data_IF_385333013848
#
_entry.id   IF_385333013848
#
_cell.length_a   1.000
_cell.length_b   1.000
_cell.length_c   1.000
_cell.angle_alpha   90.00
_cell.angle_beta   90.00
_cell.angle_gamma   90.00
#
_symmetry.space_group_name_H-M   'P 1'
#
loop_
_entity.id
_entity.type
_entity.pdbx_description
1 polymer ?
#
# COMPACT_ATOMS: atom_id res chain seq x y z
N UNK A 1 -6.64 12.16 -2.62
CA UNK A 1 -6.56 12.63 -1.26
C UNK A 1 -4.86 11.97 -0.17
N UNK A 2 -4.05 12.53 -0.01
CA UNK A 2 -3.30 12.09 0.76
C UNK A 2 -3.48 12.19 2.68
N UNK A 3 -2.66 10.70 2.43
CA UNK A 3 -2.93 9.98 3.73
C UNK A 3 -1.46 9.27 4.17
N UNK A 4 -1.45 9.52 5.80
CA UNK A 4 -0.85 8.42 6.38
C UNK A 4 -1.77 7.36 6.83
N UNK A 5 -0.68 5.99 6.60
CA UNK A 5 -1.32 4.86 6.40
C UNK A 5 -0.78 3.95 7.52
N UNK A 6 -0.91 3.52 8.39
CA UNK A 6 -0.14 2.65 9.35
C UNK A 6 0.14 1.84 8.37
N UNK A 7 1.94 0.86 9.03
CA UNK A 7 2.09 -0.54 8.41
C UNK A 7 1.02 -1.77 8.62
N UNK A 8 0.73 -1.48 9.89
CA UNK A 8 -0.24 -2.75 9.94
C UNK A 8 -1.64 -2.70 9.69
N UNK A 9 -2.05 -1.16 8.67
CA UNK A 9 -2.88 -1.36 7.49
C UNK A 9 -2.59 -1.74 6.12
N UNK A 10 -1.55 -1.48 6.15
CA UNK A 10 -1.15 -2.13 4.59
C UNK A 10 -0.96 -3.40 4.50
N UNK A 11 -0.02 -3.97 5.89
CA UNK A 11 -0.31 -5.38 6.15
C UNK A 11 -1.19 -6.28 6.09
N UNK A 12 -2.34 -5.66 7.07
CA UNK A 12 -3.68 -6.25 7.30
C UNK A 12 -4.28 -6.89 5.53
N UNK A 13 -4.68 -5.58 5.30
CA UNK A 13 -4.68 -5.49 3.62
C UNK A 13 -4.37 -6.24 2.83
N UNK A 14 -2.79 -6.30 2.84
CA UNK A 14 -2.37 -7.51 1.97
C UNK A 14 -2.81 -9.17 2.16
N UNK A 15 -2.83 -9.43 3.40
CA UNK A 15 -2.73 -10.57 4.22
C UNK A 15 -4.44 -10.83 3.74
N UNK A 16 -5.39 -9.86 4.12
CA UNK A 16 -6.92 -10.35 3.48
C UNK A 16 -7.35 -9.70 2.53
N UNK A 17 -8.42 -10.16 1.65
CA UNK A 17 -8.77 -9.37 0.37
C UNK A 17 -10.01 -8.61 0.78
N UNK A 18 -10.98 -8.96 1.76
CA UNK A 18 -11.58 -8.32 2.44
C UNK A 18 -11.88 -7.36 3.99
N UNK A 19 -12.58 -6.73 4.00
CA UNK A 19 -12.79 -6.20 5.30
C UNK A 19 -12.47 -4.20 5.15
N UNK A 20 -12.22 -3.63 6.14
CA UNK A 20 -11.95 -2.26 6.22
C UNK A 20 -10.62 -1.92 5.48
N UNK A 21 -9.47 -2.62 5.63
CA UNK A 21 -8.05 -2.71 5.67
C UNK A 21 -7.50 -2.77 3.84
N UNK A 22 -8.77 -3.90 3.85
CA UNK A 22 -8.86 -4.17 1.96
C UNK A 22 -9.27 -3.36 1.43
N UNK A 23 -9.83 -2.44 1.56
CA UNK A 23 -10.96 -1.48 0.59
C UNK A 23 -10.09 -0.16 0.88
N UNK A 24 -8.99 -0.24 2.02
CA UNK A 24 -7.98 1.16 1.85
C UNK A 24 -6.52 0.71 0.96
N UNK A 25 -6.19 -0.62 1.08
CA UNK A 25 -4.95 -1.02 0.23
C UNK A 25 -6.12 -0.63 -1.24
N UNK A 26 -6.95 -1.54 -1.89
CA UNK A 26 -7.27 -1.07 -3.19
C UNK A 26 -7.80 0.38 -3.18
N UNK A 27 -7.86 1.42 -2.46
CA UNK A 27 -7.71 2.52 -2.59
C UNK A 27 -6.50 3.20 -3.28
N UNK A 28 -5.30 2.96 -2.43
CA UNK A 28 -4.27 3.16 -2.74
C UNK A 28 -3.83 3.03 -3.98
N UNK A 29 -4.45 1.42 -4.29
CA UNK A 29 -3.47 1.27 -5.51
C UNK A 29 -4.40 1.31 -6.56
N UNK A 30 -5.45 2.02 -6.64
CA UNK A 30 -6.16 2.49 -7.62
C UNK A 30 -5.89 4.18 -7.80
N UNK A 31 -5.12 4.82 -6.68
CA UNK A 31 -4.39 6.42 -6.97
C UNK A 31 -5.73 6.96 -6.37
N UNK A 32 -6.54 6.74 -5.66
CA UNK A 32 -7.64 7.19 -5.12
C UNK A 32 -7.27 8.34 -4.02
N UNK A 33 -6.47 7.13 -2.78
CA UNK A 33 -5.91 7.88 -2.05
C UNK A 33 -4.00 7.67 -2.17
N UNK A 34 -3.35 8.67 -1.70
CA UNK A 34 -2.40 8.90 -2.24
C UNK A 34 -1.36 8.43 -0.66
N UNK A 35 -0.53 7.61 -0.58
CA UNK A 35 -0.09 7.20 0.89
C UNK A 35 1.19 8.51 1.00
N UNK A 36 1.57 9.06 1.86
CA UNK A 36 2.55 9.60 2.40
C UNK A 36 3.61 9.22 3.46
N UNK A 37 4.75 8.63 2.81
CA UNK A 37 5.17 7.94 4.11
C UNK A 37 6.64 8.83 4.47
N UNK A 38 7.35 8.32 5.56
CA UNK A 38 8.77 8.90 5.69
C UNK A 38 9.41 7.97 4.95
N UNK A 39 11.35 8.47 5.45
CA UNK A 39 11.87 7.25 5.26
C UNK A 39 11.81 6.27 5.89
N UNK A 40 11.80 6.41 7.08
CA UNK A 40 12.04 5.85 8.15
C UNK A 40 10.30 4.33 8.10
N UNK A 41 9.37 5.29 7.93
CA UNK A 41 8.03 4.29 7.76
C UNK A 41 8.10 3.35 6.28
N UNK A 42 8.88 3.88 5.59
CA UNK A 42 8.89 3.08 4.21
C UNK A 42 9.68 1.64 4.27
N UNK A 43 11.24 1.96 5.23
CA UNK A 43 12.10 1.53 5.27
C UNK A 43 11.48 0.26 6.33
N UNK A 44 10.89 0.29 7.34
CA UNK A 44 9.68 -0.41 8.37
C UNK A 44 9.02 -1.23 6.94
N UNK A 45 8.08 -1.17 6.36
CA UNK A 45 7.34 -1.34 5.23
C UNK A 45 8.01 -2.67 4.96
N UNK A 46 9.08 -2.36 4.04
CA UNK A 46 9.56 -3.16 2.88
C UNK A 46 10.57 -4.45 3.74
N UNK A 47 11.08 -4.02 5.08
CA UNK A 47 11.17 -5.29 6.19
C UNK A 47 10.52 -5.91 6.73
N UNK A 48 9.24 -5.43 6.65
CA UNK A 48 8.24 -6.81 7.04
C UNK A 48 7.75 -7.12 5.80
N UNK A 49 7.38 -6.67 4.77
CA UNK A 49 7.34 -7.72 3.58
C UNK A 49 8.10 -8.12 3.13
N UNK A 50 9.47 -8.25 3.39
CA UNK A 50 10.76 -9.10 3.16
C UNK A 50 10.74 -10.08 3.74
N UNK A 51 10.64 -10.00 5.62
CA UNK A 51 10.62 -11.17 6.51
C UNK A 51 9.37 -11.48 6.98
N UNK A 52 8.47 -11.67 6.13
CA UNK A 52 7.05 -12.04 6.12
C UNK A 52 6.45 -12.23 4.88
N UNK A 53 7.27 -13.16 4.16
CA UNK A 53 5.96 -13.44 2.85
C UNK A 53 4.83 -14.25 3.04
N UNK A 54 4.11 -12.97 2.79
CA UNK A 54 2.60 -12.78 2.43
C UNK A 54 2.66 -13.73 1.15
N UNK A 55 1.59 -14.77 1.20
CA UNK A 55 0.83 -14.83 0.05
C UNK A 55 0.11 -14.18 -0.07
N UNK A 56 0.43 -13.13 -1.06
CA UNK A 56 -0.24 -11.95 -1.72
C UNK A 56 -0.80 -12.63 -3.19
N UNK A 57 -1.96 -12.31 -3.72
CA UNK A 57 -2.18 -12.29 -4.73
C UNK A 57 -1.58 -11.14 -6.00
N UNK A 58 -1.21 -11.83 -6.84
CA UNK A 58 -1.00 -11.03 -7.99
C UNK A 58 -1.71 -9.64 -7.89
N UNK A 59 -0.85 -8.64 -7.99
CA UNK A 59 -1.90 -7.37 -8.28
C UNK A 59 -2.39 -6.94 -9.60
N UNK A 60 -3.59 -7.33 -10.17
CA UNK A 60 -3.93 -6.88 -11.29
C UNK A 60 -3.92 -5.41 -11.71
N UNK A 61 -2.87 -4.61 -12.01
CA UNK A 61 -2.31 -3.22 -12.94
C UNK A 61 -3.30 -2.59 -13.05
N UNK A 62 -4.17 -1.97 -12.83
CA UNK A 62 -5.57 -1.36 -13.57
C UNK A 62 -4.82 -0.25 -14.33
N UNK A 63 -5.45 -0.13 -15.26
CA UNK A 63 -4.91 0.66 -16.81
C UNK A 63 -4.46 2.04 -16.31
N UNK A 64 -4.52 2.60 -15.47
CA UNK A 64 -4.39 3.65 -15.18
C UNK A 64 -3.91 3.72 -13.54
N UNK A 65 -2.07 3.34 -13.72
CA UNK A 65 -1.30 3.39 -12.21
C UNK A 65 -0.67 4.95 -12.50
N UNK A 66 -1.16 5.46 -12.16
CA UNK A 66 -0.66 7.18 -11.99
C UNK A 66 0.46 6.97 -11.23
N UNK A 67 1.91 6.98 -11.35
CA UNK A 67 2.84 7.84 -11.19
C UNK A 67 3.24 9.00 -10.25
N UNK A 68 2.95 9.05 -9.26
CA UNK A 68 3.15 10.55 -8.75
C UNK A 68 4.88 10.44 -8.87
N UNK A 69 4.95 11.11 -9.88
CA UNK A 69 6.15 11.96 -9.98
C UNK A 69 6.40 13.10 -8.66
N UNK A 70 7.60 12.76 -7.60
CA UNK A 70 7.75 13.62 -6.59
C UNK A 70 8.27 14.60 -7.58
N UNK A 71 7.81 15.63 -8.01
CA UNK A 71 8.90 17.31 -8.93
C UNK A 71 9.71 17.02 -7.67
N UNK A 72 10.84 17.93 -8.26
CA UNK A 72 11.88 18.34 -7.41
C UNK A 72 11.54 19.45 -6.39
#
# INVERSE_FOLDING_TARGET
>A
MRVIVDTNIIVSGLISSSGPPAKIVNALLQGLLIPVLSPDTLAELETVLIMFPLKVRPFERPARCVTAKLSP
#
